data_IF_976340873754
#
_entry.id   IF_976340873754
#
_cell.length_a   1.000
_cell.length_b   1.000
_cell.length_c   1.000
_cell.angle_alpha   90.00
_cell.angle_beta   90.00
_cell.angle_gamma   90.00
#
_symmetry.space_group_name_H-M   'P 1'
#
loop_
_entity.id
_entity.type
_entity.pdbx_description
1 polymer ?
#
# COMPACT_ATOMS: atom_id res chain seq x y z
N UNK A 1 -40.07 -62.05 -27.42
CA UNK A 1 -41.03 -61.73 -29.14
C UNK A 1 -40.57 -60.61 -29.65
N UNK A 2 -40.84 -61.00 -31.02
CA UNK A 2 -40.20 -60.02 -32.25
C UNK A 2 -38.99 -59.14 -32.61
N UNK A 3 -37.81 -59.87 -33.07
CA UNK A 3 -37.24 -59.43 -34.45
C UNK A 3 -37.86 -58.24 -35.17
N UNK A 4 -36.99 -57.48 -35.13
CA UNK A 4 -37.59 -56.36 -36.79
C UNK A 4 -36.02 -56.15 -37.47
N UNK A 5 -34.97 -57.22 -38.22
CA UNK A 5 -35.13 -57.12 -39.61
C UNK A 5 -34.27 -55.70 -40.05
N UNK A 6 -33.20 -55.74 -40.32
CA UNK A 6 -33.09 -55.53 -42.14
C UNK A 6 -31.96 -53.85 -42.07
N UNK A 7 -31.20 -53.32 -42.72
CA UNK A 7 -30.09 -54.49 -43.49
C UNK A 7 -29.36 -53.22 -43.75
N UNK A 8 -28.21 -53.10 -44.02
CA UNK A 8 -27.16 -52.23 -44.38
C UNK A 8 -25.63 -52.24 -43.86
N UNK A 9 -24.69 -53.01 -44.54
CA UNK A 9 -23.36 -53.33 -44.51
C UNK A 9 -22.83 -52.33 -45.67
N UNK A 10 -22.48 -51.01 -45.56
CA UNK A 10 -21.86 -49.92 -45.99
C UNK A 10 -19.85 -50.73 -45.37
N UNK A 11 -19.53 -51.08 -46.06
CA UNK A 11 -18.02 -51.32 -46.50
C UNK A 11 -17.52 -50.38 -47.02
N UNK A 12 -16.66 -49.41 -46.04
CA UNK A 12 -15.78 -48.59 -46.92
C UNK A 12 -14.41 -48.92 -45.92
N UNK A 13 -14.02 -49.89 -46.23
CA UNK A 13 -12.34 -49.95 -46.38
C UNK A 13 -11.64 -48.95 -46.83
N UNK A 14 -10.79 -47.68 -46.11
CA UNK A 14 -9.97 -47.39 -46.55
C UNK A 14 -8.86 -46.25 -45.72
N UNK A 15 -8.17 -46.26 -45.40
CA UNK A 15 -6.84 -45.76 -44.64
C UNK A 15 -7.08 -45.38 -43.20
N UNK A 16 -6.59 -46.30 -42.11
CA UNK A 16 -6.13 -45.17 -41.16
C UNK A 16 -5.26 -44.45 -40.66
N UNK A 17 -5.40 -43.15 -40.81
CA UNK A 17 -4.30 -42.41 -40.25
C UNK A 17 -3.62 -42.70 -39.03
N UNK A 18 -2.26 -42.83 -38.44
CA UNK A 18 -2.28 -43.57 -36.74
C UNK A 18 -1.91 -41.95 -36.37
N UNK A 19 -3.35 -42.66 -35.63
CA UNK A 19 -3.41 -41.32 -34.51
C UNK A 19 -2.28 -41.71 -33.25
N UNK A 20 -1.44 -41.11 -33.20
CA UNK A 20 -0.36 -40.76 -32.26
C UNK A 20 -0.81 -40.16 -31.23
N UNK A 21 -0.84 -40.99 -30.24
CA UNK A 21 -0.64 -40.59 -28.66
C UNK A 21 -0.32 -39.38 -28.43
N UNK A 22 -1.29 -38.03 -28.89
CA UNK A 22 -0.68 -36.64 -28.31
C UNK A 22 -0.83 -36.40 -27.03
N UNK A 23 -0.56 -36.23 -25.95
CA UNK A 23 -0.18 -36.07 -24.53
C UNK A 23 -0.17 -34.07 -24.65
N UNK A 24 -1.21 -33.52 -24.35
CA UNK A 24 -1.32 -32.76 -22.97
C UNK A 24 -2.11 -32.34 -22.80
N UNK A 25 -3.15 -32.40 -21.82
CA UNK A 25 -3.62 -31.14 -21.54
C UNK A 25 -2.87 -29.57 -21.06
N UNK A 26 -3.06 -29.32 -22.25
CA UNK A 26 -2.81 -27.64 -22.28
C UNK A 26 -4.23 -26.90 -21.15
N UNK A 27 -3.97 -27.45 -20.38
CA UNK A 27 -4.63 -26.34 -18.88
C UNK A 27 -3.85 -25.54 -19.20
N UNK A 28 -4.22 -24.25 -20.09
CA UNK A 28 -3.63 -22.77 -20.08
C UNK A 28 -4.24 -22.33 -18.67
N UNK A 29 -3.35 -22.28 -17.35
CA UNK A 29 -3.67 -21.52 -16.07
C UNK A 29 -3.89 -19.89 -16.95
N UNK A 30 -5.06 -19.30 -16.12
CA UNK A 30 -5.08 -18.31 -16.31
C UNK A 30 -3.56 -17.41 -15.66
N UNK A 31 -2.99 -16.49 -16.82
CA UNK A 31 -2.47 -15.83 -16.89
C UNK A 31 -2.91 -14.63 -16.14
N UNK A 32 -2.64 -14.56 -15.02
CA UNK A 32 -2.96 -13.48 -13.18
C UNK A 32 -2.86 -12.27 -14.46
N UNK A 33 -3.68 -11.35 -15.03
CA UNK A 33 -2.99 -9.81 -15.46
C UNK A 33 -2.39 -9.33 -14.15
N UNK A 34 -0.82 -8.98 -14.35
CA UNK A 34 -0.18 -8.28 -13.23
C UNK A 34 -1.47 -6.74 -12.92
N UNK A 35 -1.68 -6.40 -11.33
CA UNK A 35 -1.97 -5.21 -11.27
C UNK A 35 -1.06 -4.44 -11.49
N UNK A 36 -1.00 -3.19 -11.86
CA UNK A 36 -0.67 -1.99 -12.38
C UNK A 36 -0.78 -0.47 -11.98
N UNK A 37 -2.22 -0.51 -11.25
CA UNK A 37 -2.69 0.81 -11.12
C UNK A 37 -2.50 0.81 -9.43
N UNK A 38 -1.71 2.31 -9.55
CA UNK A 38 -1.99 2.58 -7.65
C UNK A 38 -2.71 2.92 -7.16
N UNK A 39 -2.68 2.88 -6.00
CA UNK A 39 -4.31 3.17 -5.23
C UNK A 39 -4.08 5.18 -5.23
N UNK A 40 -5.51 5.37 -4.51
CA UNK A 40 -5.02 7.05 -4.33
C UNK A 40 -4.57 7.29 -3.27
N UNK A 41 -3.91 8.41 -3.50
CA UNK A 41 -2.90 9.34 -2.61
C UNK A 41 -4.15 9.77 -1.09
N UNK A 42 -3.33 9.18 -0.16
CA UNK A 42 -4.12 9.11 1.17
C UNK A 42 -4.29 10.51 1.57
N UNK A 43 -5.13 11.16 2.44
CA UNK A 43 -5.47 12.65 2.97
C UNK A 43 -4.92 12.44 4.60
N UNK A 44 -3.51 13.36 4.73
CA UNK A 44 -2.86 13.60 6.43
C UNK A 44 -4.13 14.28 6.93
N UNK A 45 -5.39 13.94 7.98
CA UNK A 45 -5.88 15.16 8.74
C UNK A 45 -5.28 15.20 9.57
N UNK A 46 -4.56 14.74 10.33
CA UNK A 46 -3.78 15.42 12.09
C UNK A 46 -2.09 15.46 11.53
N UNK A 47 -1.44 16.24 11.36
CA UNK A 47 0.16 15.99 12.54
C UNK A 47 0.52 16.73 13.48
N UNK A 48 0.54 15.83 14.77
CA UNK A 48 0.49 16.53 15.96
C UNK A 48 1.55 16.17 17.30
N UNK A 49 2.43 17.41 17.52
CA UNK A 49 3.70 17.31 18.30
C UNK A 49 3.20 16.69 19.83
N UNK A 50 3.70 16.14 20.22
CA UNK A 50 3.69 15.24 21.88
C UNK A 50 4.83 15.27 21.98
N UNK A 51 5.83 16.38 22.64
CA UNK A 51 6.94 16.13 23.50
C UNK A 51 8.64 16.77 22.11
N UNK A 52 8.84 15.05 22.14
CA UNK A 52 9.78 14.94 20.95
C UNK A 52 9.47 13.66 20.09
N UNK A 53 7.97 13.85 19.97
CA UNK A 53 7.30 12.82 19.29
C UNK A 53 6.39 13.48 18.39
N UNK A 54 5.65 13.08 17.25
CA UNK A 54 4.75 13.55 16.68
C UNK A 54 3.39 11.77 16.00
N UNK A 55 2.07 12.50 16.32
CA UNK A 55 1.09 11.61 16.17
C UNK A 55 0.72 12.13 14.67
N UNK A 56 0.88 10.76 14.06
CA UNK A 56 0.14 11.22 12.56
C UNK A 56 -1.26 10.69 12.08
N UNK A 57 -2.32 10.86 11.58
CA UNK A 57 -3.32 11.10 11.10
C UNK A 57 -3.83 11.28 10.18
N UNK A 58 -4.69 9.87 9.49
CA UNK A 58 -5.15 10.36 8.20
C UNK A 58 -6.36 9.48 7.98
N UNK A 59 -7.07 9.92 6.62
CA UNK A 59 -8.01 9.29 6.18
C UNK A 59 -7.93 7.95 5.22
N UNK A 60 -8.44 6.95 6.02
CA UNK A 60 -8.32 5.53 4.91
C UNK A 60 -8.59 5.54 3.90
N UNK A 61 -7.68 4.89 2.62
CA UNK A 61 -8.02 4.72 1.60
C UNK A 61 -9.38 3.59 1.40
N UNK A 62 -10.64 3.95 0.01
CA UNK A 62 -11.24 3.14 -0.10
C UNK A 62 -11.61 1.70 -1.04
N UNK A 63 -10.49 1.85 -1.60
CA UNK A 63 -9.61 0.91 -2.08
C UNK A 63 -9.59 -0.55 -1.41
N UNK A 64 -9.97 -1.78 -1.94
CA UNK A 64 -9.83 -3.12 -1.52
C UNK A 64 -8.60 -3.75 -1.72
N UNK A 65 -8.23 -3.59 -2.40
CA UNK A 65 -6.56 -3.88 -2.37
C UNK A 65 -5.63 -3.13 -1.76
N UNK A 66 -5.71 -2.17 -1.00
CA UNK A 66 -4.72 -1.66 -0.28
C UNK A 66 -4.05 -2.56 1.18
N UNK A 67 -2.16 -2.58 0.83
CA UNK A 67 -2.23 -3.25 1.44
C UNK A 67 -1.95 -2.52 3.02
N UNK A 68 -1.54 -1.78 2.40
CA UNK A 68 -0.79 -0.59 3.81
C UNK A 68 -0.31 0.50 3.46
N UNK A 69 0.40 1.54 4.52
CA UNK A 69 1.06 2.69 4.17
C UNK A 69 2.09 2.78 4.32
N UNK A 70 3.37 3.62 3.62
CA UNK A 70 4.63 3.97 4.18
C UNK A 70 4.39 5.30 4.62
N UNK A 71 5.11 5.95 5.29
CA UNK A 71 4.85 7.17 6.35
C UNK A 71 6.53 7.66 6.04
N UNK A 72 6.58 8.95 5.84
CA UNK A 72 7.95 10.04 4.70
C UNK A 72 8.59 10.71 5.94
N UNK A 73 9.62 11.56 6.34
CA UNK A 73 9.75 12.60 6.72
C UNK A 73 10.98 13.19 5.85
N UNK A 74 10.80 14.88 6.00
CA UNK A 74 11.96 15.50 5.33
C UNK A 74 12.16 16.77 6.54
N UNK A 75 13.01 16.94 6.52
CA UNK A 75 13.88 18.14 7.21
C UNK A 75 14.46 19.49 6.43
N UNK A 76 14.06 20.58 6.26
CA UNK A 76 14.28 21.61 5.59
C UNK A 76 15.86 22.08 5.79
N UNK A 77 16.57 22.00 5.10
CA UNK A 77 18.09 22.51 5.02
C UNK A 77 18.72 23.61 4.12
N UNK A 78 19.03 24.80 4.24
CA UNK A 78 18.95 25.88 3.23
C UNK A 78 20.47 25.36 2.55
N UNK A 79 19.86 25.19 1.10
CA UNK A 79 20.75 24.95 -0.38
C UNK A 79 20.38 23.42 -0.36
N UNK A 80 19.77 22.87 0.44
CA UNK A 80 19.44 21.12 -0.27
C UNK A 80 18.15 20.95 -0.81
N UNK A 81 18.36 20.23 -1.45
CA UNK A 81 17.26 19.74 -2.34
C UNK A 81 16.03 18.84 -1.24
N UNK A 82 14.37 19.18 -1.69
CA UNK A 82 13.86 18.39 -0.62
C UNK A 82 13.90 16.78 -0.84
N UNK A 83 14.34 15.99 0.06
CA UNK A 83 14.45 14.90 0.34
C UNK A 83 13.45 13.97 1.95
N UNK A 84 13.14 13.16 1.16
CA UNK A 84 12.26 12.67 1.98
C UNK A 84 12.68 11.22 2.40
N UNK A 85 12.71 11.12 3.58
CA UNK A 85 13.47 9.45 4.66
C UNK A 85 12.55 8.87 5.13
N UNK A 86 11.60 7.44 4.70
CA UNK A 86 11.11 6.30 4.79
C UNK A 86 11.52 5.77 6.17
N UNK A 87 10.05 6.11 7.28
CA UNK A 87 10.21 5.89 8.71
C UNK A 87 9.87 4.26 9.07
N UNK A 88 9.00 3.37 8.32
CA UNK A 88 8.78 2.28 8.39
C UNK A 88 9.31 1.37 7.16
N UNK A 89 9.52 0.17 7.78
CA UNK A 89 10.23 -0.93 7.49
C UNK A 89 8.64 -1.54 7.01
N UNK A 90 8.14 -2.09 7.27
CA UNK A 90 6.89 -2.59 7.27
C UNK A 90 5.96 -2.10 6.87
N UNK A 91 4.81 -1.92 6.06
CA UNK A 91 3.41 -1.06 5.70
C UNK A 91 2.96 -0.84 7.13
N UNK A 92 2.26 0.16 7.36
CA UNK A 92 1.26 0.37 8.22
C UNK A 92 -0.25 -0.02 7.97
N UNK A 93 -0.81 -0.82 8.80
CA UNK A 93 -2.42 -1.37 8.04
C UNK A 93 -3.06 -0.31 9.30
N UNK A 94 -2.75 0.55 9.98
CA UNK A 94 -3.46 1.30 11.03
C UNK A 94 -3.33 2.91 9.93
N UNK A 95 -4.50 3.70 10.07
CA UNK A 95 -4.69 5.05 10.10
C UNK A 95 -3.92 6.09 11.01
N UNK A 96 -2.88 5.93 11.51
CA UNK A 96 -2.02 6.53 12.38
C UNK A 96 -0.82 6.52 12.82
N UNK A 97 0.56 6.79 13.02
CA UNK A 97 1.75 6.48 12.64
C UNK A 97 2.50 7.53 14.17
N UNK A 98 2.93 6.68 14.96
CA UNK A 98 3.89 7.48 16.13
C UNK A 98 4.90 7.67 15.66
N UNK A 99 6.07 9.06 15.12
CA UNK A 99 6.89 9.25 14.97
C UNK A 99 7.42 9.39 16.35
N UNK A 100 9.16 8.95 16.72
CA UNK A 100 9.48 8.88 17.74
C UNK A 100 10.80 10.18 17.87
N UNK A 101 11.82 10.15 18.68
CA UNK A 101 13.19 10.40 18.63
C UNK A 101 13.20 11.88 17.72
N UNK A 102 12.20 13.35 18.05
CA UNK A 102 12.34 13.89 16.61
C UNK A 102 13.56 15.14 17.86
N UNK A 103 14.18 15.58 16.92
CA UNK A 103 15.15 16.76 17.37
C UNK A 103 14.44 18.28 17.72
N UNK A 104 14.74 18.77 19.01
CA UNK A 104 14.02 20.09 19.47
C UNK A 104 14.77 21.19 18.31
N UNK A 105 13.43 21.71 18.17
CA UNK A 105 14.21 23.39 17.61
C UNK A 105 13.74 22.82 15.94
N UNK A 106 13.77 21.61 15.66
CA UNK A 106 13.56 20.93 13.79
C UNK A 106 12.73 21.40 13.36
N UNK A 107 12.20 21.51 12.07
CA UNK A 107 11.00 21.96 11.48
C UNK A 107 11.01 20.24 11.00
N UNK A 108 9.67 19.96 10.94
CA UNK A 108 9.47 18.18 10.06
C UNK A 108 8.32 18.37 9.18
N UNK A 109 8.84 17.93 8.02
CA UNK A 109 7.62 17.99 7.19
C UNK A 109 7.23 16.13 6.82
N UNK A 110 5.89 15.97 7.02
CA UNK A 110 5.54 13.93 6.45
C UNK A 110 4.31 14.29 5.61
N UNK A 111 4.62 13.20 5.09
CA UNK A 111 3.77 12.63 3.64
C UNK A 111 3.41 10.98 4.22
N UNK A 112 2.78 10.82 3.12
CA UNK A 112 2.08 9.47 3.50
C UNK A 112 1.51 8.92 2.13
N UNK A 113 1.92 7.75 1.85
CA UNK A 113 1.17 6.74 0.47
C UNK A 113 0.81 5.68 0.84
N UNK A 114 -0.05 5.40 0.02
CA UNK A 114 -1.12 3.91 0.02
C UNK A 114 0.08 3.28 -1.14
N UNK A 115 -0.04 1.59 -0.25
CA UNK A 115 0.87 0.27 -1.18
C UNK A 115 -0.55 -0.87 -1.16
N UNK A 116 -0.48 -0.87 -2.41
CA UNK A 116 -1.29 -2.18 -2.90
C UNK A 116 -0.79 -3.52 -2.77
N UNK A 117 -1.75 -4.69 -2.79
CA UNK A 117 -1.23 -6.00 -2.52
C UNK A 117 -0.32 -6.53 -3.86
N UNK A 118 -0.31 -5.48 -4.63
CA UNK A 118 0.29 -5.85 -5.84
C UNK A 118 1.93 -5.13 -5.65
N UNK A 119 2.13 -4.12 -4.68
CA UNK A 119 3.24 -3.28 -4.82
C UNK A 119 3.15 -2.25 -5.10
N UNK A 120 2.05 -1.68 -5.94
CA UNK A 120 1.77 -0.23 -6.42
C UNK A 120 1.78 0.66 -5.74
N UNK A 121 2.93 1.95 -5.31
CA UNK A 121 2.74 2.93 -4.44
C UNK A 121 2.31 4.35 -5.41
N UNK A 122 1.05 4.69 -3.62
CA UNK A 122 0.08 6.08 -4.82
C UNK A 122 1.62 7.41 -4.54
N UNK A 123 0.78 8.40 -5.42
CA UNK A 123 1.34 9.63 -4.85
C UNK A 123 0.85 10.33 -3.65
N UNK A 124 1.83 11.01 -2.85
CA UNK A 124 2.08 11.36 -1.93
C UNK A 124 0.95 12.36 -1.15
N UNK A 125 0.07 12.37 0.23
CA UNK A 125 -0.35 13.28 0.55
C UNK A 125 -0.30 14.30 0.83
N UNK A 126 -0.99 15.74 0.69
CA UNK A 126 -0.54 16.79 1.16
C UNK A 126 0.36 17.01 2.54
N UNK A 127 1.79 17.12 2.43
CA UNK A 127 2.11 17.30 3.62
C UNK A 127 1.61 17.85 4.84
N UNK A 128 1.84 17.21 5.97
CA UNK A 128 1.98 17.76 7.37
C UNK A 128 2.61 18.43 7.62
N UNK A 129 3.27 19.03 8.56
CA UNK A 129 4.60 19.72 9.53
C UNK A 129 4.13 19.65 10.80
N UNK A 130 4.83 19.42 11.68
CA UNK A 130 5.38 19.73 13.01
C UNK A 130 6.50 20.59 13.37
N UNK A 131 6.66 21.83 13.88
CA UNK A 131 7.71 22.04 14.67
C UNK A 131 8.06 21.52 16.12
N UNK A 132 8.86 21.39 16.32
CA UNK A 132 9.68 20.34 17.78
C UNK A 132 9.86 21.34 18.93
N UNK A 133 9.15 21.83 19.78
CA UNK A 133 9.10 22.92 21.01
C UNK A 133 9.69 22.53 22.43
N UNK A 134 10.91 22.73 23.02
CA UNK A 134 10.81 22.46 23.91
C UNK A 134 9.45 22.55 24.94
N UNK A 135 9.52 21.79 26.38
CA UNK A 135 8.59 21.69 26.69
C UNK A 135 7.15 21.56 25.96
N UNK A 136 6.60 20.76 25.18
CA UNK A 136 5.32 20.53 24.58
C UNK A 136 5.31 19.16 25.29
N UNK A 137 5.28 18.95 26.86
CA UNK A 137 4.35 17.89 27.03
C UNK A 137 3.22 18.26 27.62
N UNK A 138 2.11 16.67 27.24
CA UNK A 138 1.12 17.10 27.44
C UNK A 138 0.40 18.05 28.68
N UNK A 139 -0.19 18.47 28.63
CA UNK A 139 -1.10 19.79 29.44
C UNK A 139 -1.14 19.87 30.93
N UNK A 140 0.34 19.50 31.80
CA UNK A 140 0.17 19.52 32.95
C UNK A 140 1.18 20.91 33.34
N UNK A 141 0.42 22.10 33.66
CA UNK A 141 1.18 22.90 34.91
C UNK A 141 2.49 23.34 34.46
N UNK A 142 3.15 24.72 33.77
CA UNK A 142 3.44 25.72 34.00
C UNK A 142 2.77 26.71 34.17
N UNK A 143 1.97 26.64 35.55
CA UNK A 143 1.90 27.78 36.36
C UNK A 143 2.79 28.92 36.71
N UNK A 144 3.10 30.17 35.94
CA UNK A 144 3.99 31.21 36.08
C UNK A 144 4.72 31.05 37.40
N UNK A 145 6.31 30.75 36.88
CA UNK A 145 7.06 31.04 38.62
C UNK A 145 7.37 32.92 38.72
N UNK A 146 7.10 33.48 39.37
CA UNK A 146 7.23 34.54 40.24
C UNK A 146 8.86 35.37 39.96
N UNK A 147 8.34 36.54 39.21
CA UNK A 147 9.54 37.36 39.59
C UNK A 147 8.81 38.95 39.28
N UNK A 148 8.52 39.83 40.01
CA UNK A 148 8.89 40.81 41.41
C UNK A 148 7.42 41.06 41.80
#
# INVERSE_FOLDING_TARGET
>A
MFNKRSTLIVLALLLAPFALAGCSSNESSPIQAIDTAPPAAPVMTEARLSGTSAILHWTRNTETDVAGYNVYFFTPDPGSDESYTKLNSTLVTRTSYTVTNLTVGTLYYFKITAVDWSGNESASSMPGSVYVVSGSTNGEGRLGEFKE
#
